data_IF_958954193822
#
_entry.id   IF_958954193822
#
_cell.length_a   1.000
_cell.length_b   1.000
_cell.length_c   1.000
_cell.angle_alpha   90.00
_cell.angle_beta   90.00
_cell.angle_gamma   90.00
#
_symmetry.space_group_name_H-M   'P 1'
#
loop_
_entity.id
_entity.type
_entity.pdbx_description
1 polymer ?
#
# COMPACT_ATOMS: atom_id res chain seq x y z
N UNK A 1 -15.44 17.04 1.46
CA UNK A 1 -13.98 18.22 0.67
C UNK A 1 -13.07 18.07 2.24
N UNK A 2 -13.43 18.43 3.43
CA UNK A 2 -12.81 18.13 4.58
C UNK A 2 -12.12 16.73 4.16
N UNK A 3 -12.78 15.31 4.30
CA UNK A 3 -12.27 14.19 4.57
C UNK A 3 -11.59 14.03 3.49
N UNK A 4 -11.61 14.70 2.07
CA UNK A 4 -10.54 13.98 0.96
C UNK A 4 -9.25 15.00 1.62
N UNK A 5 -9.69 16.04 1.88
CA UNK A 5 -8.02 16.51 2.51
C UNK A 5 -7.15 15.85 3.64
N UNK A 6 -8.18 15.57 4.40
CA UNK A 6 -7.59 14.39 5.11
C UNK A 6 -6.84 13.33 5.18
N UNK A 7 -7.59 12.37 3.91
CA UNK A 7 -7.14 11.33 3.31
C UNK A 7 -5.62 11.96 2.94
N UNK A 8 -5.65 12.84 2.05
CA UNK A 8 -4.63 13.40 1.30
C UNK A 8 -3.49 13.79 2.73
N UNK A 9 -3.68 14.08 3.65
CA UNK A 9 -2.71 14.22 4.99
C UNK A 9 -2.10 13.25 5.67
N UNK A 10 -2.89 12.21 5.78
CA UNK A 10 -3.05 10.70 5.96
C UNK A 10 -1.98 9.95 4.89
N UNK A 11 -2.22 10.13 3.86
CA UNK A 11 -1.44 9.77 2.53
C UNK A 11 0.29 10.08 2.50
N UNK A 12 0.19 11.62 2.53
CA UNK A 12 1.53 12.12 2.84
C UNK A 12 2.11 12.01 4.06
N UNK A 13 1.20 11.98 5.14
CA UNK A 13 2.28 11.74 6.34
C UNK A 13 2.87 9.87 6.04
N UNK A 14 1.85 8.84 5.92
CA UNK A 14 2.15 7.69 5.59
C UNK A 14 3.67 7.52 4.61
N UNK A 15 3.20 7.82 3.60
CA UNK A 15 4.48 7.92 2.39
C UNK A 15 5.46 8.35 2.69
N UNK A 16 5.46 9.50 2.83
CA UNK A 16 7.34 10.26 2.90
C UNK A 16 7.48 9.70 5.09
N UNK A 17 6.58 8.93 5.55
CA UNK A 17 6.94 8.73 7.13
C UNK A 17 8.09 7.53 6.41
N UNK A 18 8.16 6.33 5.56
CA UNK A 18 8.76 5.37 4.97
C UNK A 18 9.81 5.66 4.91
N UNK A 19 9.99 7.14 4.96
CA UNK A 19 11.81 7.72 4.34
C UNK A 19 12.13 7.79 5.96
N UNK A 20 11.82 8.24 6.73
CA UNK A 20 11.65 8.56 8.55
C UNK A 20 12.01 7.58 9.13
N UNK A 21 11.63 5.98 8.32
CA UNK A 21 11.86 4.52 9.33
C UNK A 21 11.24 4.54 10.16
N UNK A 22 9.34 5.27 9.81
CA UNK A 22 8.51 4.62 10.74
C UNK A 22 7.43 3.56 10.46
N UNK A 23 8.10 3.38 9.41
CA UNK A 23 7.22 1.83 9.15
C UNK A 23 5.12 2.31 8.52
N UNK A 24 5.07 3.77 7.82
CA UNK A 24 3.69 3.70 8.05
C UNK A 24 3.38 3.39 6.57
N UNK A 25 4.29 3.44 5.98
CA UNK A 25 3.63 3.11 4.11
C UNK A 25 3.43 1.53 4.40
N UNK A 26 2.55 0.98 5.09
CA UNK A 26 1.80 -0.43 5.36
C UNK A 26 0.15 -0.33 5.04
N UNK A 27 0.04 -1.89 4.07
CA UNK A 27 -1.77 -1.49 4.21
C UNK A 27 -2.58 -1.32 4.83
N UNK A 28 -2.01 -2.17 6.36
CA UNK A 28 -3.09 -1.63 7.59
C UNK A 28 -2.98 -0.41 8.26
N UNK A 29 -1.84 0.23 8.18
CA UNK A 29 -1.81 1.48 8.55
C UNK A 29 -2.50 2.52 7.78
N UNK A 30 -2.14 2.31 6.47
CA UNK A 30 -2.65 2.85 5.43
C UNK A 30 -4.79 3.07 5.93
N UNK A 31 -5.10 1.84 5.46
CA UNK A 31 -6.46 1.30 5.64
C UNK A 31 -6.75 2.19 6.87
N UNK A 32 -6.63 2.16 7.99
CA UNK A 32 -6.56 2.28 9.22
C UNK A 32 -7.34 4.01 9.32
N UNK A 33 -6.13 4.44 8.99
CA UNK A 33 -6.28 6.10 8.90
C UNK A 33 -7.55 6.27 7.56
N UNK A 34 -7.60 5.96 6.93
CA UNK A 34 -8.67 6.02 5.94
C UNK A 34 -10.46 5.30 6.63
N UNK A 35 -10.16 4.86 7.33
CA UNK A 35 -11.65 4.13 8.21
C UNK A 35 -11.54 4.81 9.27
N UNK A 36 -10.68 5.61 10.37
CA UNK A 36 -11.08 6.62 11.25
C UNK A 36 -11.34 7.90 10.42
N UNK A 37 -11.07 8.22 9.28
CA UNK A 37 -11.68 9.42 8.78
C UNK A 37 -13.12 9.46 8.05
N UNK A 38 -13.41 8.21 7.28
CA UNK A 38 -14.30 8.11 6.91
C UNK A 38 -15.75 7.34 7.98
N UNK A 39 -15.18 6.94 8.87
CA UNK A 39 -16.12 5.99 10.31
C UNK A 39 -16.65 4.97 9.82
N UNK A 40 -15.66 4.38 8.99
CA UNK A 40 -15.87 2.53 8.95
C UNK A 40 -14.56 1.94 9.16
N UNK A 41 -13.96 1.85 10.29
CA UNK A 41 -12.69 0.82 11.13
C UNK A 41 -12.85 -0.43 10.92
N UNK A 42 -14.14 -0.61 10.54
CA UNK A 42 -14.60 -2.19 10.27
C UNK A 42 -13.78 -2.87 9.12
N UNK A 43 -14.67 -2.40 8.02
CA UNK A 43 -14.48 -2.32 6.55
C UNK A 43 -12.70 -2.21 6.38
N UNK A 44 -12.34 -0.88 6.65
CA UNK A 44 -11.00 -0.03 6.49
C UNK A 44 -10.09 -1.41 7.45
N UNK A 45 -10.03 -1.96 7.85
CA UNK A 45 -9.13 -3.34 8.87
C UNK A 45 -8.96 -4.56 8.00
N UNK A 46 -10.24 -4.79 7.82
CA UNK A 46 -10.90 -5.82 7.07
C UNK A 46 -9.39 -6.00 5.43
N UNK A 47 -9.77 -4.72 4.90
CA UNK A 47 -9.28 -4.34 3.57
C UNK A 47 -7.65 -4.76 3.97
N UNK A 48 -6.58 -3.99 4.55
CA UNK A 48 -5.44 -3.74 5.27
C UNK A 48 -5.39 -5.20 5.64
N UNK A 49 -5.99 -5.95 6.66
CA UNK A 49 -5.17 -7.10 7.13
C UNK A 49 -5.46 -8.04 5.74
N UNK A 50 -6.44 -8.08 4.88
CA UNK A 50 -6.23 -9.38 3.91
C UNK A 50 -4.68 -8.51 3.06
N UNK A 51 -4.73 -7.57 2.77
CA UNK A 51 -3.83 -6.93 1.84
C UNK A 51 -2.25 -6.33 2.60
N UNK A 52 -2.30 -6.78 3.80
CA UNK A 52 -1.00 -6.60 4.65
C UNK A 52 -0.50 -8.26 4.25
N UNK A 53 -1.57 -8.82 4.60
CA UNK A 53 -0.82 -10.53 4.35
C UNK A 53 -0.32 -10.89 2.52
N UNK A 54 -1.31 -9.95 1.89
CA UNK A 54 -1.19 -10.45 0.74
C UNK A 54 0.39 -9.60 0.32
N UNK A 55 0.62 -8.44 0.84
CA UNK A 55 1.90 -8.02 0.46
C UNK A 55 3.25 -8.07 1.57
N UNK A 56 2.49 -9.35 2.40
CA UNK A 56 4.14 -9.46 3.47
C UNK A 56 5.34 -9.90 2.88
N UNK A 57 5.21 -11.18 1.68
CA UNK A 57 6.47 -11.81 1.49
C UNK A 57 7.23 -10.82 0.05
N UNK A 58 6.40 -9.55 -0.28
CA UNK A 58 7.20 -8.50 -1.61
C UNK A 58 8.41 -8.00 -0.58
N UNK A 59 8.75 -7.43 0.52
CA UNK A 59 9.92 -6.62 0.65
C UNK A 59 10.49 -7.41 1.33
N UNK A 60 10.87 -9.23 1.48
CA UNK A 60 11.89 -9.81 1.67
C UNK A 60 12.66 -10.49 0.54
N UNK A 61 12.41 -10.27 -0.74
CA UNK A 61 12.92 -11.12 -1.85
C UNK A 61 14.08 -10.50 -2.31
N UNK A 62 15.45 -11.61 -2.67
CA UNK A 62 16.16 -11.66 -2.58
C UNK A 62 16.31 -11.33 -4.62
N UNK A 63 16.76 -9.87 -4.57
CA UNK A 63 16.99 -9.96 -6.41
C UNK A 63 15.96 -8.93 -7.34
N UNK A 64 15.81 -7.87 -6.45
CA UNK A 64 14.97 -7.01 -7.25
C UNK A 64 13.87 -6.89 -7.62
N UNK A 65 12.85 -7.86 -6.97
CA UNK A 65 11.31 -7.75 -7.58
C UNK A 65 11.18 -6.52 -6.87
N UNK A 66 10.37 -6.04 -7.64
CA UNK A 66 9.80 -4.52 -6.93
C UNK A 66 8.54 -4.69 -6.31
N UNK A 67 7.80 -4.85 -5.33
CA UNK A 67 6.49 -5.08 -4.81
C UNK A 67 5.35 -3.70 -5.21
N UNK A 68 4.17 -4.12 -5.58
CA UNK A 68 3.39 -3.10 -6.32
C UNK A 68 3.17 -1.91 -4.31
N UNK A 69 2.74 -0.77 -4.93
CA UNK A 69 2.69 0.40 -3.88
C UNK A 69 1.91 -0.26 -2.72
N UNK A 70 1.96 -0.23 -1.01
CA UNK A 70 1.05 -0.36 -0.38
C UNK A 70 -0.28 1.13 -0.21
N UNK A 71 0.14 1.88 -1.08
CA UNK A 71 -0.77 3.17 -1.24
C UNK A 71 -2.07 2.46 -1.97
N UNK A 72 -1.93 1.40 -2.85
CA UNK A 72 -2.65 1.19 -3.85
C UNK A 72 -4.19 0.55 -2.87
N UNK A 73 -4.11 -0.65 -2.24
CA UNK A 73 -5.00 -1.22 -1.50
C UNK A 73 -5.10 -0.55 -0.26
N UNK A 74 -4.21 0.21 0.43
CA UNK A 74 -4.53 0.68 1.62
C UNK A 74 -5.30 1.95 1.95
N UNK A 75 -5.09 2.84 0.81
CA UNK A 75 -5.76 3.67 0.68
C UNK A 75 -7.10 3.51 -0.64
N UNK A 76 -6.66 3.04 -2.14
CA UNK A 76 -7.82 3.01 -2.93
C UNK A 76 -8.55 1.91 -2.62
N UNK A 77 -7.81 0.89 -2.26
CA UNK A 77 -8.72 -0.20 -1.97
C UNK A 77 -9.92 -0.59 -0.74
N UNK A 78 -9.37 0.29 -0.23
CA UNK A 78 -10.14 0.71 1.36
C UNK A 78 -11.26 1.90 1.03
N UNK A 79 -10.71 2.99 0.22
CA UNK A 79 -12.08 3.44 -0.47
C UNK A 79 -12.95 3.30 -1.37
N UNK A 80 -12.62 2.44 -2.32
CA UNK A 80 -13.58 1.24 -2.73
C UNK A 80 -14.41 0.61 -1.77
N UNK A 81 -13.92 -0.22 -0.80
CA UNK A 81 -14.56 -1.01 -0.04
C UNK A 81 -15.65 -0.16 0.84
N UNK A 82 -15.09 0.40 1.19
CA UNK A 82 -16.00 1.75 2.49
C UNK A 82 -17.16 2.42 1.36
N UNK A 83 -17.11 3.12 -0.14
CA UNK A 83 -17.86 3.62 -0.56
C UNK A 83 -19.15 2.51 -1.31
N UNK A 84 -18.58 1.48 -1.86
CA UNK A 84 -19.59 0.41 -2.37
C UNK A 84 -20.16 -0.53 -1.08
N UNK A 85 -20.05 0.06 0.53
CA UNK A 85 -20.96 -0.96 1.48
C UNK A 85 -22.08 0.32 1.49
N UNK A 86 -22.56 1.67 0.91
CA UNK A 86 -23.37 1.82 1.14
C UNK A 86 -24.28 1.82 -0.42
N UNK A 87 -23.69 0.93 -1.40
CA UNK A 87 -24.58 0.17 -2.50
C UNK A 87 -25.12 -1.05 -2.04
N UNK A 88 -26.17 -1.81 -2.97
CA UNK A 88 -26.41 -3.07 -2.96
C UNK A 88 -25.06 -4.20 -3.33
N UNK A 89 -24.57 -3.61 -4.09
CA UNK A 89 -22.95 -4.58 -4.70
C UNK A 89 -21.83 -4.05 -3.80
N UNK A 90 -22.07 -4.67 -2.69
CA UNK A 90 -21.24 -4.39 -1.23
C UNK A 90 -19.85 -5.02 -1.98
N UNK A 91 -18.26 -4.65 -2.28
CA UNK A 91 -17.32 -5.11 -2.99
C UNK A 91 -16.77 -5.53 -1.58
N UNK A 92 -16.21 -7.19 -1.32
CA UNK A 92 -15.64 -8.13 -0.56
C UNK A 92 -14.26 -7.24 -0.51
N UNK A 93 -13.08 -7.29 0.72
CA UNK A 93 -12.26 -6.42 1.03
C UNK A 93 -11.22 -7.55 -0.02
N UNK A 94 -11.18 -8.77 -0.03
CA UNK A 94 -10.47 -9.36 -2.07
C UNK A 94 -10.20 -8.62 -2.95
N UNK A 95 -11.82 -8.41 -3.46
CA UNK A 95 -12.16 -7.58 -4.65
C UNK A 95 -11.33 -6.61 -4.67
N UNK A 96 -11.84 -5.86 -3.27
CA UNK A 96 -10.78 -4.31 -3.32
C UNK A 96 -9.36 -4.54 -3.36
N UNK A 97 -8.92 -5.53 -2.70
CA UNK A 97 -7.44 -5.78 -3.00
C UNK A 97 -6.95 -5.92 -4.36
N UNK A 98 -7.84 -6.88 -4.90
CA UNK A 98 -7.49 -7.84 -6.53
C UNK A 98 -7.34 -5.86 -7.30
N UNK A 99 -8.47 -4.87 -7.07
CA UNK A 99 -8.85 -3.99 -7.84
C UNK A 99 -8.27 -2.65 -8.03
N UNK A 100 -7.30 -3.24 -6.56
CA UNK A 100 -6.38 -1.92 -6.65
C UNK A 100 -4.88 -2.09 -6.87
N UNK A 101 -4.68 -3.69 -7.18
CA UNK A 101 -3.45 -3.97 -7.44
C UNK A 101 -2.67 -3.17 -8.41
N UNK A 102 -4.04 -2.77 -10.07
CA UNK A 102 -3.50 -1.99 -10.92
C UNK A 102 -2.96 -0.90 -10.66
N UNK A 103 -3.64 0.20 -9.89
CA UNK A 103 -3.39 1.54 -9.40
C UNK A 103 -1.86 1.16 -8.20
N UNK A 104 -2.05 0.11 -7.27
CA UNK A 104 -0.52 -0.13 -7.09
C UNK A 104 0.79 0.13 -7.50
N UNK A 105 0.64 -0.72 -8.71
CA UNK A 105 1.76 -0.61 -9.69
C UNK A 105 2.11 0.53 -10.45
N UNK A 106 1.28 1.33 -10.82
CA UNK A 106 0.85 2.77 -11.05
C UNK A 106 2.29 3.66 -9.99
N UNK A 107 1.16 3.53 -8.72
CA UNK A 107 1.96 4.07 -7.90
C UNK A 107 3.51 4.27 -7.85
N UNK A 108 3.59 2.57 -7.99
CA UNK A 108 5.14 1.64 -8.19
C UNK A 108 6.03 3.06 -8.60
N UNK A 109 5.36 2.81 -10.10
CA UNK A 109 6.49 4.01 -11.28
C UNK A 109 6.38 4.70 -10.65
N UNK A 110 5.29 5.41 -10.28
CA UNK A 110 5.45 6.80 -9.99
C UNK A 110 6.52 7.08 -8.57
N UNK A 111 6.56 6.10 -7.33
CA UNK A 111 7.84 6.25 -6.16
C UNK A 111 9.25 5.80 -6.92
N UNK A 112 9.40 4.86 -8.00
CA UNK A 112 10.40 4.62 -8.76
C UNK A 112 11.12 5.71 -9.69
N UNK A 113 10.19 6.74 -10.05
CA UNK A 113 10.34 8.21 -10.58
C UNK A 113 10.93 9.27 -9.75
N UNK A 114 9.94 9.00 -8.42
CA UNK A 114 10.67 9.83 -7.34
C UNK A 114 12.07 9.88 -6.73
N UNK A 115 12.54 8.19 -6.72
CA UNK A 115 14.06 8.14 -6.61
C UNK A 115 14.82 8.03 -7.69
N UNK A 116 14.65 8.22 -8.77
CA UNK A 116 15.31 8.37 -9.69
C UNK A 116 15.87 9.95 -10.08
N UNK A 117 14.77 10.89 -9.68
CA UNK A 117 14.72 11.94 -9.94
C UNK A 117 15.93 12.80 -8.54
N UNK A 118 15.31 12.28 -7.60
CA UNK A 118 16.29 12.88 -6.76
C UNK A 118 17.97 11.62 -6.34
N UNK A 119 18.07 11.16 -6.84
CA UNK A 119 19.46 9.98 -6.80
C UNK A 119 20.37 10.74 -6.67
N UNK A 120 20.54 12.38 -7.72
CA UNK A 120 21.78 13.10 -7.42
C UNK A 120 21.71 13.83 -5.84
N UNK A 121 20.77 14.26 -4.95
CA UNK A 121 20.39 14.47 -3.84
C UNK A 121 21.61 14.56 -2.85
N UNK A 122 21.90 13.04 -2.53
CA UNK A 122 23.12 12.58 -1.93
C UNK A 122 24.42 13.07 -2.25
N UNK A 123 24.78 13.34 -3.58
CA UNK A 123 25.90 13.94 -3.77
C UNK A 123 26.05 15.87 -4.02
N UNK A 124 25.29 16.19 -3.65
CA UNK A 124 24.25 17.60 -3.85
C UNK A 124 24.78 18.33 -2.46
N UNK A 125 24.11 16.90 -1.27
CA UNK A 125 24.26 17.06 -0.14
C UNK A 125 25.62 17.45 0.26
N UNK A 126 27.02 16.48 0.19
CA UNK A 126 27.66 16.49 0.56
C UNK A 126 28.72 17.50 -0.12
N UNK A 127 28.31 17.99 -1.38
CA UNK A 127 28.67 19.30 -2.03
C UNK A 127 28.73 20.33 -0.85
N UNK A 128 27.02 20.96 -0.81
CA UNK A 128 27.16 21.89 0.30
C UNK A 128 27.52 21.78 1.45
N UNK A 129 27.37 20.98 1.91
CA UNK A 129 28.27 20.43 2.99
C UNK A 129 29.57 20.69 3.22
N UNK A 130 30.35 19.99 2.04
CA UNK A 130 31.91 20.91 1.89
C UNK A 130 31.94 22.56 1.70
N UNK A 131 31.34 23.27 1.66
CA UNK A 131 31.23 24.52 0.95
C UNK A 131 30.51 25.02 2.11
N UNK A 132 30.17 24.85 2.90
CA UNK A 132 29.72 25.34 4.60
C UNK A 132 27.99 25.69 3.80
N UNK A 133 27.95 25.19 3.56
CA UNK A 133 26.00 25.87 3.18
C UNK A 133 25.16 25.12 3.31
N UNK A 134 24.71 25.24 5.24
CA UNK A 134 23.73 24.63 5.57
C UNK A 134 22.67 24.33 5.00
N UNK A 135 22.34 25.82 4.46
CA UNK A 135 20.57 25.34 3.80
C UNK A 135 20.23 24.96 2.59
N UNK A 136 21.59 25.25 1.53
CA UNK A 136 21.82 24.34 0.09
C UNK A 136 21.52 22.78 1.04
N UNK A 137 22.41 22.44 2.05
CA UNK A 137 22.57 20.64 2.72
C UNK A 137 20.66 20.55 3.31
N UNK A 138 20.11 21.22 3.63
CA UNK A 138 18.74 20.80 4.49
C UNK A 138 17.83 20.58 3.11
N UNK A 139 17.74 21.53 2.10
CA UNK A 139 16.73 21.30 1.22
C UNK A 139 17.43 19.83 0.31
N UNK A 140 18.50 19.67 0.21
CA UNK A 140 18.93 18.87 -0.25
C UNK A 140 18.92 17.48 -0.05
N UNK A 141 18.66 17.28 1.34
CA UNK A 141 18.97 16.13 1.67
C UNK A 141 17.45 15.93 2.51
N UNK A 142 16.25 16.82 2.46
CA UNK A 142 14.90 16.38 2.79
C UNK A 142 14.02 16.81 1.63
N UNK A 143 14.69 16.59 0.35
CA UNK A 143 13.99 17.21 -1.05
C UNK A 143 12.86 15.90 -0.88
N UNK A 144 13.72 14.73 -1.07
CA UNK A 144 12.87 13.53 -1.15
C UNK A 144 11.93 13.26 0.12
N UNK A 145 11.88 13.51 1.20
CA UNK A 145 10.84 13.20 1.90
C UNK A 145 9.43 14.35 1.69
N UNK A 146 10.00 15.62 1.22
CA UNK A 146 8.89 17.16 0.63
C UNK A 146 8.34 16.50 -0.73
N UNK A 147 9.34 15.44 -2.13
CA UNK A 147 8.68 15.25 -2.81
C UNK A 147 7.35 13.89 -2.14
N UNK A 148 7.54 13.10 -1.93
CA UNK A 148 7.01 11.98 -1.33
C UNK A 148 5.79 12.66 -0.37
N UNK A 149 5.75 13.18 0.48
CA UNK A 149 4.25 13.86 0.97
C UNK A 149 3.76 14.69 -0.16
N UNK A 150 4.33 15.65 -1.23
CA UNK A 150 3.08 16.65 -2.49
C UNK A 150 2.98 15.29 -2.80
N UNK A 151 3.69 14.22 -3.60
CA UNK A 151 2.40 13.44 -4.30
C UNK A 151 1.95 12.21 -3.77
N UNK A 152 2.38 11.78 -2.19
CA UNK A 152 1.09 11.33 -1.43
C UNK A 152 0.20 12.28 -0.98
N UNK A 153 0.17 13.20 -0.89
CA UNK A 153 -1.33 14.15 -0.76
C UNK A 153 -1.85 13.88 -1.97
N UNK A 154 -1.36 14.59 -2.54
CA UNK A 154 -1.96 14.45 -4.50
C UNK A 154 -2.63 13.74 -4.40
N UNK A 155 -1.99 12.11 -3.98
CA UNK A 155 -2.65 10.66 -4.91
C UNK A 155 -3.61 10.60 -3.61
N UNK A 156 -3.75 10.77 -1.92
CA UNK A 156 -4.76 10.56 -1.57
C UNK A 156 -6.05 11.53 -1.76
N UNK A 157 -5.60 12.76 -1.90
CA UNK A 157 -6.46 13.82 -2.22
C UNK A 157 -7.16 13.51 -4.03
N UNK A 158 -6.75 12.59 -5.09
CA UNK A 158 -7.27 12.54 -5.95
C UNK A 158 -8.35 11.10 -5.62
N UNK A 159 -7.55 10.12 -5.27
CA UNK A 159 -8.00 9.16 -4.70
C UNK A 159 -9.91 9.31 -3.97
N UNK A 160 -9.66 10.02 -2.83
CA UNK A 160 -10.56 10.78 -1.85
C UNK A 160 -12.20 11.46 -3.24
N UNK A 161 -11.48 12.23 -3.72
CA UNK A 161 -12.18 12.88 -4.92
C UNK A 161 -12.79 12.11 -5.86
N UNK A 162 -11.93 11.01 -6.42
CA UNK A 162 -12.75 10.07 -7.47
C UNK A 162 -13.30 8.99 -6.94
N UNK A 163 -13.70 9.11 -5.78
CA UNK A 163 -14.75 7.95 -4.79
C UNK A 163 -15.83 7.48 -5.42
N UNK A 164 -16.59 8.64 -5.67
CA UNK A 164 -17.85 8.74 -6.84
C UNK A 164 -17.73 7.84 -8.42
N UNK A 165 -16.68 8.50 -8.81
CA UNK A 165 -16.33 8.28 -10.24
C UNK A 165 -15.75 6.34 -10.47
N UNK A 166 -14.99 6.06 -9.04
CA UNK A 166 -14.67 4.89 -8.88
C UNK A 166 -16.10 3.94 -9.20
N UNK A 167 -16.77 4.31 -8.03
CA UNK A 167 -18.14 3.83 -7.27
C UNK A 167 -19.32 3.41 -8.89
N UNK A 168 -19.08 4.58 -9.83
CA UNK A 168 -19.53 4.31 -10.93
C UNK A 168 -18.84 3.19 -11.56
N UNK A 169 -17.86 3.14 -11.93
CA UNK A 169 -16.87 2.25 -12.72
C UNK A 169 -16.94 0.53 -12.32
N UNK A 170 -17.34 0.51 -10.96
CA UNK A 170 -17.73 -0.83 -10.48
C UNK A 170 -18.96 -1.42 -10.94
N UNK A 171 -19.73 -0.30 -10.64
CA UNK A 171 -21.37 -0.59 -11.20
C UNK A 171 -21.11 -1.57 -12.68
N UNK A 172 -20.29 -0.59 -13.84
CA UNK A 172 -20.38 -1.25 -14.88
C UNK A 172 -19.14 -2.70 -15.09
N UNK A 173 -18.91 -3.15 -14.31
CA UNK A 173 -18.12 -4.79 -14.03
C UNK A 173 -19.26 -5.83 -14.23
N UNK A 174 -18.79 -6.66 -14.87
CA UNK A 174 -20.12 -8.04 -14.91
C UNK A 174 -19.94 -8.84 -13.09
N UNK A 175 -20.75 -9.19 -12.86
CA UNK A 175 -20.48 -9.89 -11.60
C UNK A 175 -19.43 -11.36 -11.44
N UNK A 176 -19.50 -11.73 -13.17
CA UNK A 176 -18.90 -12.92 -13.02
C UNK A 176 -17.26 -12.74 -13.07
N UNK A 177 -17.23 -11.29 -13.45
CA UNK A 177 -15.71 -10.74 -13.72
C UNK A 177 -15.58 -10.51 -11.77
N UNK A 178 -16.44 -9.69 -11.32
CA UNK A 178 -16.19 -9.02 -10.00
C UNK A 178 -15.81 -10.64 -8.52
N UNK A 179 -16.73 -11.68 -9.38
CA UNK A 179 -16.02 -12.96 -8.83
C UNK A 179 -15.14 -13.51 -8.81
N UNK A 180 -14.30 -13.63 -10.29
CA UNK A 180 -13.53 -14.29 -10.35
C UNK A 180 -12.42 -13.04 -9.73
N UNK A 181 -12.53 -11.82 -9.65
CA UNK A 181 -11.23 -11.03 -9.12
C UNK A 181 -11.22 -10.81 -7.54
N UNK A 182 -12.57 -11.77 -7.07
CA UNK A 182 -12.45 -11.86 -5.43
C UNK A 182 -12.05 -13.67 -5.10
N UNK A 183 -11.92 -13.97 -5.97
CA UNK A 183 -11.29 -15.44 -6.15
C UNK A 183 -10.03 -15.44 -6.24
N UNK A 184 -9.62 -14.64 -6.60
CA UNK A 184 -7.70 -14.11 -7.21
C UNK A 184 -7.51 -13.66 -6.08
N UNK A 185 -8.17 -12.36 -5.52
CA UNK A 185 -7.71 -11.81 -4.32
C UNK A 185 -7.68 -12.14 -2.98
N UNK A 186 -8.29 -13.47 -3.21
CA UNK A 186 -8.52 -14.68 -1.80
C UNK A 186 -6.91 -15.37 -1.96
N UNK A 187 -6.17 -15.68 -2.96
CA UNK A 187 -5.26 -16.32 -3.35
C UNK A 187 -4.10 -15.45 -3.18
N UNK A 188 -4.03 -13.89 -3.23
CA UNK A 188 -3.02 -13.26 -2.90
C UNK A 188 -2.39 -13.27 -1.83
N UNK A 189 -2.74 -13.01 -0.36
CA UNK A 189 -2.50 -13.73 0.98
C UNK A 189 -1.34 -15.36 0.49
N UNK A 190 -2.03 -16.03 0.18
CA UNK A 190 -1.02 -17.41 0.29
C UNK A 190 0.26 -17.11 -1.04
N UNK A 191 0.50 -16.61 -1.98
CA UNK A 191 1.74 -15.92 -2.59
C UNK A 191 2.65 -15.37 -1.64
N UNK A 192 1.85 -14.40 -1.27
CA UNK A 192 3.08 -13.74 0.12
C UNK A 192 3.42 -14.32 1.23
N UNK A 193 2.72 -15.42 2.01
CA UNK A 193 3.02 -16.59 2.81
C UNK A 193 4.33 -17.13 2.00
N UNK A 194 3.94 -17.49 0.49
CA UNK A 194 4.83 -18.53 -0.01
C UNK A 194 6.23 -17.77 -0.27
N UNK A 195 6.06 -16.24 -0.72
CA UNK A 195 7.59 -15.68 -0.97
C UNK A 195 8.43 -15.82 0.52
N UNK A 196 7.76 -15.56 1.01
CA UNK A 196 8.29 -15.45 3.04
C UNK A 196 8.84 -17.00 3.40
N UNK A 197 8.66 -17.64 2.75
CA UNK A 197 8.38 -19.34 3.22
C UNK A 197 9.45 -19.29 1.94
N UNK A 198 9.59 -19.11 1.03
CA UNK A 198 11.12 -18.81 0.17
C UNK A 198 12.24 -18.51 0.36
N UNK A 199 12.08 -17.84 1.26
CA UNK A 199 13.42 -17.05 1.89
C UNK A 199 14.14 -17.77 3.42
N UNK A 200 13.10 -17.74 4.03
CA UNK A 200 12.94 -18.83 5.83
C UNK A 200 13.02 -20.32 5.11
N UNK A 201 12.37 -21.05 4.54
CA UNK A 201 12.26 -22.14 4.97
C UNK A 201 14.16 -22.92 4.12
N UNK A 202 15.12 -22.80 5.14
CA UNK A 202 15.84 -23.83 4.71
C UNK A 202 15.52 -24.96 5.18
N UNK A 203 16.07 -26.19 4.31
CA UNK A 203 16.24 -27.59 4.37
C UNK A 203 15.74 -28.18 5.95
N UNK A 204 16.77 -27.90 7.03
CA UNK A 204 16.52 -27.86 8.39
C UNK A 204 15.16 -27.92 8.57
N UNK A 205 14.17 -26.59 8.58
CA UNK A 205 13.42 -26.00 8.96
C UNK A 205 11.94 -26.18 8.26
N UNK A 206 11.83 -27.33 7.14
CA UNK A 206 10.90 -27.59 6.40
C UNK A 206 9.86 -28.47 7.39
N UNK A 207 10.24 -29.32 8.27
CA UNK A 207 9.49 -30.05 9.49
C UNK A 207 8.57 -28.97 10.04
N UNK A 208 9.13 -28.15 10.68
CA UNK A 208 9.01 -26.87 11.74
C UNK A 208 7.34 -26.03 10.88
N UNK A 209 7.79 -25.86 9.49
CA UNK A 209 7.01 -25.22 8.55
C UNK A 209 5.41 -26.54 8.37
N UNK A 210 5.62 -27.52 8.32
CA UNK A 210 4.85 -28.26 8.05
C UNK A 210 3.72 -28.45 9.27
N UNK A 211 4.59 -28.65 10.82
CA UNK A 211 4.52 -28.88 11.86
C UNK A 211 2.89 -27.16 11.92
N UNK A 212 3.96 -26.01 11.95
CA UNK A 212 3.06 -24.89 12.24
C UNK A 212 1.57 -25.22 11.14
N UNK A 213 2.03 -25.92 9.52
CA UNK A 213 0.98 -25.76 8.99
C UNK A 213 -0.44 -27.05 9.69
N UNK A 214 0.28 -27.75 10.36
CA UNK A 214 -1.02 -28.75 10.72
C UNK A 214 -1.38 -28.13 11.82
N UNK A 215 -1.05 -27.25 13.00
CA UNK A 215 -1.43 -26.55 14.33
C UNK A 215 -2.72 -25.43 13.41
N UNK A 216 -1.72 -25.03 13.03
CA UNK A 216 -3.06 -23.39 12.09
C UNK A 216 -4.07 -24.55 11.61
N UNK A 217 -3.83 -25.28 11.04
CA UNK A 217 -5.68 -26.00 10.36
C UNK A 217 -6.04 -26.78 10.92
N UNK A 218 -5.78 -27.30 12.16
CA UNK A 218 -6.34 -28.46 13.30
C UNK A 218 -6.56 -27.46 14.75
N UNK A 219 -5.89 -26.05 14.94
CA UNK A 219 -6.38 -26.03 16.78
C UNK A 219 -6.90 -24.44 16.25
N UNK A 220 -6.56 -23.78 14.81
CA UNK A 220 -6.63 -22.52 14.80
C UNK A 220 -7.68 -21.81 15.01
#
# INVERSE_FOLDING_TARGET
MIQAILIGLWTAFCFSGMLLGLYTNRCIVLSLGVGIILGDVQTALAVGAISELAYMGFGVGAGGTVPPNPIGPGIFGTLMAITTVATKDKITPEAALALSTPIAVGIQFLQTAIYTAFAGAPETAKKALREGNFKKFKVAANGTIWAFAAVGFALGLIGALSMQTLTNLFALIPPVLLNGLTLAGKMLPAIGFAMILSVMAKKELIPYVILGYVLAVYFG
#
